data_IF_841388619508
#
_entry.id   IF_841388619508
#
_cell.length_a   1.000
_cell.length_b   1.000
_cell.length_c   1.000
_cell.angle_alpha   90.00
_cell.angle_beta   90.00
_cell.angle_gamma   90.00
#
_symmetry.space_group_name_H-M   'P 1'
#
loop_
_entity.id
_entity.type
_entity.pdbx_description
1 polymer ?
#
# COMPACT_ATOMS: atom_id res chain seq x y z
N UNK A 1 -11.69 20.09 11.48
CA UNK A 1 -11.90 18.09 10.67
C UNK A 1 -10.97 17.36 10.86
N UNK A 2 -10.68 16.14 11.32
CA UNK A 2 -9.48 15.48 10.94
C UNK A 2 -9.15 15.08 9.05
N UNK A 3 -7.91 15.02 8.81
CA UNK A 3 -7.69 14.87 7.36
C UNK A 3 -7.74 13.74 7.17
N UNK A 4 -8.70 13.25 5.93
CA UNK A 4 -8.90 12.27 5.22
C UNK A 4 -7.80 11.20 5.16
N UNK A 5 -7.60 10.00 5.10
CA UNK A 5 -6.25 9.52 5.12
C UNK A 5 -6.89 8.28 3.84
N UNK A 6 -6.09 7.77 2.82
CA UNK A 6 -6.27 6.77 1.43
C UNK A 6 -4.74 5.93 1.42
N UNK A 7 -4.84 4.90 1.84
CA UNK A 7 -4.01 3.88 1.55
C UNK A 7 -4.10 3.05 0.14
N UNK A 8 -3.33 3.19 -0.18
CA UNK A 8 -3.37 2.20 -1.68
C UNK A 8 -2.28 1.03 -1.50
N UNK A 9 -2.33 -0.18 -1.85
CA UNK A 9 -1.61 -1.26 -1.84
C UNK A 9 -1.92 -2.06 -3.04
N UNK A 10 -0.70 -3.54 -3.46
CA UNK A 10 -0.69 -3.60 -4.60
C UNK A 10 -1.05 -5.47 -4.41
N UNK A 11 -1.60 -6.15 -5.14
CA UNK A 11 -1.33 -7.50 -5.21
C UNK A 11 -0.51 -7.94 -5.91
N UNK A 12 -0.09 -8.89 -5.84
CA UNK A 12 0.95 -9.28 -6.46
C UNK A 12 1.24 -11.11 -6.15
N UNK A 13 2.10 -11.67 -5.96
CA UNK A 13 2.43 -13.03 -5.67
C UNK A 13 1.98 -13.46 -4.30
N UNK A 14 2.32 -12.62 -3.38
CA UNK A 14 2.17 -12.65 -1.80
C UNK A 14 1.04 -11.78 -0.91
N UNK A 15 0.60 -12.92 -0.58
CA UNK A 15 -0.72 -12.39 0.24
C UNK A 15 -0.24 -11.70 1.62
N UNK A 16 1.08 -12.37 2.06
CA UNK A 16 1.11 -12.14 3.60
C UNK A 16 2.37 -10.98 3.15
N UNK A 17 2.36 -10.42 2.08
CA UNK A 17 3.52 -9.53 1.79
C UNK A 17 2.32 -7.85 2.07
N UNK A 18 0.79 -7.90 1.39
CA UNK A 18 -0.20 -7.35 1.58
C UNK A 18 -0.19 -7.19 3.09
N UNK A 19 -0.62 -7.75 4.02
CA UNK A 19 -1.20 -8.27 5.29
C UNK A 19 -0.37 -7.59 5.90
N UNK A 20 1.06 -8.22 6.08
CA UNK A 20 2.11 -7.58 7.14
C UNK A 20 2.56 -6.60 7.31
N UNK A 21 2.93 -5.76 5.92
CA UNK A 21 3.10 -4.43 5.61
C UNK A 21 1.72 -3.53 5.76
N UNK A 22 0.26 -3.96 5.73
CA UNK A 22 -0.60 -2.93 6.13
C UNK A 22 -0.62 -3.20 7.55
N UNK A 23 -0.63 -4.40 8.22
CA UNK A 23 -0.43 -4.54 9.70
C UNK A 23 1.18 -3.53 10.33
N UNK A 24 2.45 -3.52 9.98
CA UNK A 24 3.25 -2.76 10.02
C UNK A 24 2.97 -1.29 9.85
N UNK A 25 2.22 -0.48 9.00
CA UNK A 25 1.84 0.89 8.37
C UNK A 25 0.94 0.93 10.09
N UNK A 26 -0.31 0.01 9.84
CA UNK A 26 -0.70 0.50 11.43
C UNK A 26 -0.08 0.42 12.77
N UNK A 27 0.44 -0.49 12.70
CA UNK A 27 1.26 -0.12 14.25
C UNK A 27 2.36 0.64 14.10
N UNK A 28 2.96 1.06 13.10
CA UNK A 28 4.99 1.64 13.32
C UNK A 28 4.21 2.91 13.07
N UNK A 29 3.00 3.34 11.94
CA UNK A 29 3.10 4.72 11.66
C UNK A 29 1.75 5.14 12.24
N UNK A 30 0.86 4.46 13.14
CA UNK A 30 -0.40 4.68 13.11
C UNK A 30 -1.34 5.70 12.11
N UNK A 31 -1.35 5.03 10.51
CA UNK A 31 -1.74 5.65 9.64
C UNK A 31 -3.26 4.87 9.54
N UNK A 32 -4.30 5.54 9.70
CA UNK A 32 -5.58 5.02 9.63
C UNK A 32 -6.29 5.33 9.16
N UNK A 33 -6.36 4.63 7.15
CA UNK A 33 -6.92 5.11 6.22
C UNK A 33 -8.71 4.96 6.20
N UNK A 34 -9.03 6.15 5.83
CA UNK A 34 -10.53 6.04 5.84
C UNK A 34 -11.14 5.25 4.46
N UNK A 35 -9.88 4.95 3.20
CA UNK A 35 -10.66 4.06 2.20
C UNK A 35 -9.16 3.12 1.94
N UNK A 36 -9.47 2.45 1.04
CA UNK A 36 -8.34 1.00 1.14
C UNK A 36 -8.43 1.05 -0.51
N UNK A 37 -7.59 0.66 -1.54
CA UNK A 37 -7.35 0.82 -2.66
C UNK A 37 -6.77 -0.33 -3.17
N UNK A 38 -7.11 -1.35 -3.67
CA UNK A 38 -6.05 -2.65 -4.11
C UNK A 38 -6.02 -2.87 -5.46
N UNK A 39 -4.78 -2.60 -6.09
CA UNK A 39 -4.66 -2.85 -6.85
C UNK A 39 -3.99 -4.37 -7.29
N UNK A 40 -4.90 -5.06 -8.45
CA UNK A 40 -3.86 -6.11 -8.67
C UNK A 40 -3.88 -6.66 -10.12
N UNK A 41 -2.91 -7.35 -10.40
CA UNK A 41 -2.46 -7.86 -11.81
C UNK A 41 -4.01 -8.95 -12.16
N UNK A 42 -4.38 -9.37 -12.66
CA UNK A 42 -5.44 -10.20 -13.52
C UNK A 42 -5.11 -11.55 -12.94
N UNK A 43 -3.75 -12.20 -12.93
CA UNK A 43 -3.34 -13.53 -12.34
C UNK A 43 -3.49 -13.70 -10.82
N UNK A 44 -3.49 -12.68 -10.18
CA UNK A 44 -3.88 -12.64 -8.73
C UNK A 44 -4.91 -12.36 -8.71
N UNK A 45 -5.85 -11.88 -9.02
CA UNK A 45 -7.34 -11.55 -8.74
C UNK A 45 -8.53 -12.24 -7.73
N UNK A 46 -8.12 -13.55 -7.94
CA UNK A 46 -8.81 -14.30 -7.26
C UNK A 46 -8.40 -14.19 -6.00
N UNK A 47 -7.19 -14.00 -4.97
CA UNK A 47 -7.42 -13.42 -3.80
C UNK A 47 -7.62 -12.08 -3.37
N UNK A 48 -8.47 -11.59 -4.09
CA UNK A 48 -8.56 -9.75 -3.71
C UNK A 48 -9.54 -10.09 -2.63
N UNK A 49 -10.83 -11.10 -2.64
CA UNK A 49 -11.89 -10.64 -1.40
C UNK A 49 -11.22 -11.31 -0.32
N UNK A 50 -10.43 -12.34 0.06
CA UNK A 50 -9.75 -12.68 0.56
C UNK A 50 -8.56 -11.86 1.66
N UNK A 51 -7.64 -10.79 0.99
CA UNK A 51 -7.49 -10.26 0.98
C UNK A 51 -8.04 -8.39 2.04
N UNK A 52 -9.12 -7.99 1.13
CA UNK A 52 -10.18 -7.18 1.63
C UNK A 52 -10.63 -7.84 3.00
N UNK A 53 -10.64 -8.58 3.03
CA UNK A 53 -11.11 -9.63 4.56
C UNK A 53 -10.01 -9.48 5.43
N UNK A 54 -9.08 -9.60 5.01
CA UNK A 54 -7.97 -9.58 6.35
C UNK A 54 -7.33 -8.13 6.76
N UNK A 55 -7.90 -7.19 5.42
CA UNK A 55 -7.39 -5.62 5.86
C UNK A 55 -8.28 -5.53 6.55
N UNK A 56 -9.95 -5.21 6.22
CA UNK A 56 -10.76 -5.22 7.37
C UNK A 56 -10.75 -6.08 8.79
N UNK A 57 -10.52 -6.79 8.88
CA UNK A 57 -10.49 -7.60 10.13
C UNK A 57 -9.04 -6.89 10.64
N UNK A 58 -7.59 -6.65 10.68
CA UNK A 58 -6.89 -5.80 10.63
C UNK A 58 -7.57 -4.02 11.41
N UNK A 59 -8.13 -3.15 10.22
CA UNK A 59 -8.75 -2.46 10.57
C UNK A 59 -9.60 -2.08 11.95
N UNK A 60 -10.39 -3.18 11.77
CA UNK A 60 -11.28 -3.25 13.05
C UNK A 60 -10.61 -3.79 14.82
N UNK A 61 -9.48 -4.61 14.85
CA UNK A 61 -8.88 -4.51 15.59
C UNK A 61 -7.67 -3.34 15.82
N UNK A 62 -7.57 -2.46 15.07
CA UNK A 62 -6.76 -0.98 15.55
C UNK A 62 -8.35 0.03 15.45
N UNK A 63 -9.44 -0.76 15.87
CA UNK A 63 -10.49 0.14 16.02
C UNK A 63 -11.12 1.67 14.98
N UNK A 64 -10.88 1.20 13.50
CA UNK A 64 -11.40 1.56 12.34
C UNK A 64 -11.89 0.53 11.46
N UNK A 65 -12.99 1.47 10.60
CA UNK A 65 -13.52 0.81 9.31
C UNK A 65 -13.29 1.03 8.18
N UNK A 66 -12.57 0.98 7.07
CA UNK A 66 -12.26 1.51 6.07
C UNK A 66 -13.02 1.26 4.62
N UNK A 67 -14.03 1.90 3.98
CA UNK A 67 -14.05 1.33 2.52
C UNK A 67 -12.81 0.82 1.62
N UNK A 68 -13.90 -0.10 1.51
CA UNK A 68 -11.62 -0.98 0.80
C UNK A 68 -13.06 -1.35 -0.80
N UNK A 69 -11.81 -0.99 -1.77
CA UNK A 69 -12.37 -1.20 -3.25
C UNK A 69 -10.60 -2.01 -4.19
N UNK A 70 -11.18 -2.78 -5.04
CA UNK A 70 -10.00 -3.41 -5.93
C UNK A 70 -10.32 -2.86 -7.18
N UNK A 71 -9.25 -2.79 -8.03
CA UNK A 71 -8.83 -2.48 -9.53
C UNK A 71 -8.15 -3.71 -10.15
N UNK A 72 -8.56 -4.30 -11.19
CA UNK A 72 -7.64 -5.12 -11.60
C UNK A 72 -7.46 -4.77 -12.65
N UNK A 73 -5.94 -5.43 -12.75
CA UNK A 73 -5.19 -4.46 -14.12
C UNK A 73 -4.71 -5.77 -14.78
N UNK A 74 -4.47 -6.28 -16.11
CA UNK A 74 -4.25 -7.22 -17.01
C UNK A 74 -2.32 -6.69 -16.80
N UNK A 75 -2.53 -8.17 -16.87
CA UNK A 75 -0.65 -8.96 -16.51
C UNK A 75 0.14 -8.01 -17.35
N UNK A 76 1.26 -7.13 -16.70
CA UNK A 76 2.25 -6.37 -17.32
C UNK A 76 1.61 -5.50 -18.35
N UNK A 77 0.07 -4.96 -17.76
CA UNK A 77 -0.54 -3.18 -18.93
C UNK A 77 0.31 -2.53 -17.63
N UNK A 78 1.57 -1.77 -17.93
CA UNK A 78 2.30 -1.39 -17.36
C UNK A 78 1.30 0.53 -17.55
N UNK A 79 0.84 0.99 -18.82
CA UNK A 79 0.48 2.01 -19.25
C UNK A 79 -0.81 2.26 -18.58
N UNK A 80 -1.49 1.02 -18.26
CA UNK A 80 -2.71 1.55 -17.94
C UNK A 80 -2.65 1.24 -16.14
N UNK A 81 -1.52 0.74 -15.66
CA UNK A 81 -1.55 0.78 -14.28
C UNK A 81 -0.93 2.00 -13.56
N UNK A 82 0.19 2.96 -14.78
CA UNK A 82 0.44 4.08 -14.57
C UNK A 82 -0.81 4.88 -14.37
N UNK A 83 -1.45 5.10 -15.53
CA UNK A 83 -2.77 5.78 -15.79
C UNK A 83 -3.67 5.56 -14.52
N UNK A 84 -4.32 4.81 -14.17
CA UNK A 84 -5.10 4.30 -13.33
C UNK A 84 -5.18 4.22 -11.73
N UNK A 85 -3.94 4.40 -11.18
CA UNK A 85 -2.91 4.60 -10.24
C UNK A 85 -3.12 6.05 -9.85
N UNK A 86 -2.14 7.26 -11.15
CA UNK A 86 -2.37 8.36 -11.38
C UNK A 86 -3.63 8.84 -11.05
N UNK A 87 -4.61 8.52 -11.98
CA UNK A 87 -6.25 9.46 -11.76
C UNK A 87 -6.78 8.79 -10.60
N UNK A 88 -6.32 7.94 -9.85
CA UNK A 88 -6.82 7.31 -8.21
C UNK A 88 -6.38 8.16 -7.43
N UNK A 89 -4.88 8.88 -7.65
CA UNK A 89 -4.35 9.93 -6.49
C UNK A 89 -4.63 11.15 -6.90
N UNK A 90 -4.76 11.32 -7.61
CA UNK A 90 -5.16 13.01 -8.20
C UNK A 90 -6.61 13.23 -7.80
N UNK A 91 -7.37 12.23 -7.99
CA UNK A 91 -8.82 12.46 -7.29
C UNK A 91 -8.63 12.68 -5.92
N UNK A 92 -7.88 11.80 -5.19
CA UNK A 92 -7.72 11.18 -3.91
C UNK A 92 -7.36 12.88 -2.84
N UNK A 93 -6.30 13.13 -3.74
CA UNK A 93 -5.34 14.79 -3.71
C UNK A 93 -6.62 15.79 -3.79
N UNK A 94 -7.17 15.28 -4.40
CA UNK A 94 -8.51 16.70 -5.12
C UNK A 94 -9.75 16.90 -3.61
N UNK A 95 -9.85 15.85 -3.28
CA UNK A 95 -10.68 15.54 -2.03
C UNK A 95 -9.85 15.69 -0.50
N UNK A 96 -8.99 16.36 -0.41
CA UNK A 96 -7.92 16.51 0.39
C UNK A 96 -7.60 15.66 1.81
N UNK A 97 -7.73 14.54 0.62
CA UNK A 97 -7.03 13.18 1.70
C UNK A 97 -5.33 13.41 1.57
N UNK A 98 -4.95 13.13 2.61
CA UNK A 98 -3.60 12.56 2.88
C UNK A 98 -3.31 11.22 1.80
N UNK A 99 -2.39 10.85 1.01
CA UNK A 99 -2.54 9.69 0.19
C UNK A 99 -1.26 8.72 0.64
N UNK A 100 -1.37 7.81 1.07
CA UNK A 100 -0.62 6.38 1.42
C UNK A 100 -0.33 5.19 -0.12
N UNK A 101 0.73 5.35 -0.08
CA UNK A 101 1.34 3.65 -1.47
C UNK A 101 2.12 2.76 -0.94
N UNK A 102 1.47 1.68 -0.90
CA UNK A 102 2.47 0.75 -0.22
C UNK A 102 2.90 -0.39 -1.98
N UNK A 103 4.39 -0.55 -1.35
CA UNK A 103 4.75 -0.69 -2.95
C UNK A 103 5.75 -2.07 -2.58
N UNK A 104 5.31 -2.63 -1.51
CA UNK A 104 6.22 -3.89 -1.21
C UNK A 104 5.71 -5.32 -1.49
N UNK A 105 4.27 -5.43 -1.66
CA UNK A 105 3.38 -6.25 -2.79
C UNK A 105 3.56 -5.81 -4.51
N UNK A 106 3.62 -7.12 -4.93
CA UNK A 106 3.44 -6.82 -6.42
C UNK A 106 4.42 -6.67 -7.13
N UNK A 107 4.63 -7.43 -8.71
CA UNK A 107 5.46 -7.65 -9.37
C UNK A 107 6.24 -6.63 -9.97
N UNK A 108 7.45 -6.23 -10.53
CA UNK A 108 8.37 -5.19 -10.17
C UNK A 108 7.61 -4.24 -11.23
N UNK A 109 7.12 -4.37 -12.13
CA UNK A 109 6.11 -3.83 -13.12
C UNK A 109 5.31 -2.28 -12.63
N UNK A 110 4.24 -3.36 -12.09
CA UNK A 110 3.31 -3.12 -10.94
C UNK A 110 3.70 -2.18 -10.33
N UNK A 111 5.06 -2.15 -9.46
CA UNK A 111 5.51 -1.60 -8.73
C UNK A 111 6.11 -0.20 -9.03
N UNK A 112 6.88 -0.32 -10.33
CA UNK A 112 7.07 1.02 -11.51
C UNK A 112 6.28 1.57 -11.45
N UNK A 113 5.11 1.52 -11.86
CA UNK A 113 4.13 1.80 -12.43
C UNK A 113 2.97 2.64 -11.24
N UNK A 114 3.07 2.34 -10.04
CA UNK A 114 2.76 3.15 -9.24
C UNK A 114 3.56 4.03 -8.84
N UNK A 115 5.17 3.76 -8.22
CA UNK A 115 6.12 4.50 -8.21
C UNK A 115 5.93 6.28 -8.81
N UNK A 116 6.01 5.93 -10.30
CA UNK A 116 5.93 7.06 -10.90
C UNK A 116 4.71 8.08 -10.75
N UNK A 117 3.88 7.93 -10.98
CA UNK A 117 2.66 8.80 -10.49
C UNK A 117 2.77 9.25 -8.77
N UNK A 118 3.07 8.24 -8.07
CA UNK A 118 3.05 8.69 -6.25
C UNK A 118 4.45 9.78 -6.36
N UNK A 119 5.51 9.55 -6.89
CA UNK A 119 7.00 11.07 -7.00
C UNK A 119 6.39 11.86 -8.01
N UNK A 120 5.68 11.85 -9.37
CA UNK A 120 5.23 12.82 -9.79
C UNK A 120 3.97 14.09 -9.14
N UNK A 121 3.31 13.10 -8.44
CA UNK A 121 1.71 13.87 -7.68
C UNK A 121 2.30 14.33 -6.12
N UNK A 122 3.51 13.88 -5.97
CA UNK A 122 4.52 13.74 -4.24
C UNK A 122 2.94 13.66 -3.20
N UNK A 123 3.10 11.85 -3.03
CA UNK A 123 2.40 11.55 -2.36
C UNK A 123 3.10 11.63 -1.29
N UNK A 124 2.53 11.59 0.13
CA UNK A 124 2.58 12.11 1.55
C UNK A 124 3.62 10.90 2.17
N UNK A 125 3.51 9.56 1.69
CA UNK A 125 3.93 8.49 2.20
C UNK A 125 3.98 7.56 1.12
N UNK A 126 5.49 6.58 0.60
CA UNK A 126 5.37 5.46 0.32
C UNK A 126 6.01 4.55 0.72
N UNK A 127 5.56 3.50 1.43
CA UNK A 127 5.63 2.68 2.05
C UNK A 127 6.54 1.47 1.68
N UNK A 128 7.18 0.46 2.08
CA UNK A 128 7.77 -0.66 1.82
C UNK A 128 8.27 -1.29 2.97
N UNK A 129 8.20 -2.55 3.64
CA UNK A 129 8.38 -3.21 4.62
C UNK A 129 9.39 -4.34 4.05
N UNK A 130 10.76 -4.09 4.35
CA UNK A 130 12.12 -4.41 3.95
C UNK A 130 11.91 -5.99 4.93
N UNK A 131 11.87 -6.90 4.38
CA UNK A 131 12.13 -8.32 4.89
C UNK A 131 13.44 -8.63 4.60
N UNK A 132 14.10 -9.74 5.58
CA UNK A 132 15.49 -10.48 5.01
C UNK A 132 14.94 -11.79 3.80
N UNK A 133 13.39 -12.29 4.36
CA UNK A 133 13.26 -13.47 3.93
C UNK A 133 11.66 -13.01 3.64
N UNK A 134 11.08 -13.39 2.95
CA UNK A 134 9.59 -13.84 2.31
C UNK A 134 9.15 -15.20 3.79
N UNK A 135 8.68 -14.93 4.44
CA UNK A 135 7.74 -15.50 5.48
C UNK A 135 6.47 -15.71 4.81
N UNK A 136 5.69 -16.91 4.85
CA UNK A 136 4.58 -17.00 5.36
C UNK A 136 3.83 -16.75 6.59
N UNK A 137 4.43 -16.03 7.30
CA UNK A 137 3.34 -15.71 8.82
C UNK A 137 3.13 -14.33 8.81
N UNK A 138 2.49 -14.40 9.92
CA UNK A 138 1.60 -13.32 10.22
C UNK A 138 2.76 -12.31 10.88
N UNK A 139 2.55 -11.05 10.59
CA UNK A 139 4.01 -9.99 10.87
C UNK A 139 4.48 -10.03 12.02
N UNK A 140 3.49 -10.52 13.11
CA UNK A 140 4.25 -9.91 15.06
C UNK A 140 4.84 -12.07 15.35
N UNK A 141 4.78 -12.48 14.13
CA UNK A 141 5.74 -13.77 14.08
C UNK A 141 6.50 -14.36 13.18
N UNK A 142 7.06 -12.86 12.55
CA UNK A 142 7.90 -12.87 11.98
C UNK A 142 9.31 -12.04 12.70
N UNK A 143 10.51 -12.29 13.47
CA UNK A 143 11.35 -11.21 13.94
C UNK A 143 11.46 -9.70 13.41
N UNK A 144 10.99 -9.32 14.54
CA UNK A 144 10.84 -7.55 14.41
C UNK A 144 12.06 -7.30 14.03
N UNK A 145 13.34 -7.64 14.33
CA UNK A 145 14.66 -7.24 13.87
C UNK A 145 15.16 -7.87 12.56
N UNK A 146 14.40 -8.79 11.93
CA UNK A 146 14.48 -9.14 10.63
C UNK A 146 13.47 -8.73 9.22
N UNK A 147 12.94 -7.41 9.95
CA UNK A 147 12.03 -6.41 9.05
C UNK A 147 12.14 -5.26 9.56
N UNK A 148 12.18 -4.09 8.20
CA UNK A 148 11.99 -2.97 8.65
C UNK A 148 11.04 -2.22 7.82
N UNK A 149 9.93 -1.35 8.38
CA UNK A 149 9.22 -0.76 7.37
C UNK A 149 9.89 0.54 7.10
N UNK A 150 9.90 0.92 6.33
CA UNK A 150 10.18 2.03 5.49
C UNK A 150 9.33 3.26 5.03
N UNK A 151 9.77 4.71 4.79
CA UNK A 151 8.47 5.27 4.25
C UNK A 151 9.38 6.50 3.25
N UNK A 152 9.49 6.01 2.05
CA UNK A 152 10.66 6.50 1.41
C UNK A 152 10.82 8.22 0.94
N UNK A 153 9.80 8.44 1.32
CA UNK A 153 8.96 9.83 1.05
C UNK A 153 9.41 10.50 2.14
N UNK A 154 9.19 10.36 3.31
CA UNK A 154 9.75 10.47 4.95
C UNK A 154 11.35 10.89 4.85
N UNK A 155 11.83 9.76 3.87
CA UNK A 155 13.28 9.67 4.37
C UNK A 155 13.85 10.35 3.01
N UNK A 156 13.32 10.42 1.81
CA UNK A 156 13.56 11.56 1.05
C UNK A 156 13.85 12.83 0.99
N UNK A 157 12.85 13.47 2.12
CA UNK A 157 12.53 14.52 2.59
C UNK A 157 13.57 15.20 3.31
N UNK A 158 14.41 13.83 4.53
CA UNK A 158 15.71 13.89 5.54
C UNK A 158 17.25 14.51 4.57
N UNK A 159 16.94 13.63 3.51
CA UNK A 159 18.03 13.44 2.71
C UNK A 159 18.28 15.28 2.29
N UNK A 160 16.80 15.73 1.70
CA UNK A 160 17.03 17.54 0.64
C UNK A 160 17.27 18.51 1.56
N UNK A 161 16.87 18.23 3.12
CA UNK A 161 17.41 19.26 3.94
C UNK A 161 18.73 19.23 4.23
N UNK A 162 19.62 18.54 4.18
CA UNK A 162 20.83 18.57 4.33
C UNK A 162 21.73 19.20 3.18
#
# INVERSE_FOLDING_TARGET
MTEKKAYITLLGRSEWAVINTYYAVLAEKSYYPDTIHIFAEKSYSADLEKIADGMRILSKEFGFEPEISSTVIEDNDFITAVRKIGELIRKLKEQGCSVAIDITPGRKTLVAAALIPAVKLRLEHVFYLAAKELESKPYMMIPLASQKLRDFMEEARRVGNE
#
